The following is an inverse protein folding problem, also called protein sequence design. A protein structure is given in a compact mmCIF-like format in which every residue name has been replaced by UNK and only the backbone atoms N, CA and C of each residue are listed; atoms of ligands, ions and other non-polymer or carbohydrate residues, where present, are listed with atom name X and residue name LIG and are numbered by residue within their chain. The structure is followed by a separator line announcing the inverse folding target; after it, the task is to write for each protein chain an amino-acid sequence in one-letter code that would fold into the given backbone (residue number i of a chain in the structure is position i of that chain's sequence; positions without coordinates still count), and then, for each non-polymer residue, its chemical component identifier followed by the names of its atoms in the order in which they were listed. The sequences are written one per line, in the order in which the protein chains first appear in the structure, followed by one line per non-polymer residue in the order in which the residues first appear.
data_IF_442768802753
#
_entry.id   IF_442768802753
#
_cell.length_a   1.000
_cell.length_b   1.000
_cell.length_c   1.000
_cell.angle_alpha   90.00
_cell.angle_beta   90.00
_cell.angle_gamma   90.00
#
_symmetry.space_group_name_H-M   'P 1'
#
loop_
_entity.id
_entity.type
_entity.pdbx_description
1 polymer ?
#
# COMPACT_ATOMS: atom_id res chain seq x y z
N UNK A 1 -5.63 5.70 14.70
CA UNK A 1 -5.09 4.88 14.00
C UNK A 1 -6.16 4.35 12.87
N UNK A 2 -6.52 4.35 11.92
CA UNK A 2 -7.23 3.55 10.92
C UNK A 2 -6.88 1.77 10.59
N UNK A 3 -7.69 1.61 10.42
CA UNK A 3 -7.53 -0.36 9.91
C UNK A 3 -8.05 -0.22 8.60
N UNK A 4 -6.94 -1.31 7.87
CA UNK A 4 -8.10 -1.87 6.66
C UNK A 4 -8.34 -3.12 7.16
N UNK A 5 -9.66 -3.74 6.87
CA UNK A 5 -10.76 -4.84 7.12
C UNK A 5 -9.43 -6.31 6.77
N UNK A 6 -9.30 -6.29 5.11
CA UNK A 6 -8.55 -7.53 4.33
C UNK A 6 -7.04 -7.22 4.58
N UNK A 7 -6.47 -7.09 5.76
CA UNK A 7 -4.90 -7.42 5.74
C UNK A 7 -4.88 -8.88 6.68
N UNK A 8 -4.05 -9.82 6.05
CA UNK A 8 -3.91 -10.75 7.18
C UNK A 8 -3.81 -11.00 8.28
N UNK A 9 -3.36 -9.90 9.07
CA UNK A 9 -2.90 -9.69 10.62
C UNK A 9 -3.60 -8.28 10.71
N UNK A 10 -5.35 -8.15 10.92
CA UNK A 10 -5.54 -6.78 10.63
C UNK A 10 -5.42 -5.73 12.14
N UNK A 11 -5.03 -6.40 12.68
CA UNK A 11 -4.80 -5.90 14.37
C UNK A 11 -3.48 -5.70 14.65
N UNK A 12 -2.51 -5.96 13.61
CA UNK A 12 -1.35 -5.58 13.79
C UNK A 12 -0.48 -5.16 12.58
N UNK A 13 0.30 -4.08 13.29
CA UNK A 13 1.30 -3.14 11.56
C UNK A 13 2.74 -3.91 12.26
N UNK A 14 3.34 -4.62 11.68
CA UNK A 14 4.75 -4.92 12.06
C UNK A 14 5.69 -3.81 11.54
N UNK A 15 6.23 -2.96 12.04
CA UNK A 15 7.24 -2.21 11.66
C UNK A 15 8.31 -3.06 11.98
N UNK A 16 9.54 -2.85 10.63
CA UNK A 16 11.19 -2.93 11.09
C UNK A 16 11.53 -1.74 10.23
N UNK A 17 12.72 -1.44 11.04
CA UNK A 17 13.98 -0.30 10.75
C UNK A 17 15.45 -0.89 10.13
N UNK A 18 15.96 0.39 9.73
CA UNK A 18 17.52 -0.39 8.93
C UNK A 18 18.47 -0.84 10.04
N UNK A 19 18.35 -0.56 11.56
CA UNK A 19 18.90 -1.46 12.37
C UNK A 19 18.63 -2.76 12.91
N UNK A 20 17.65 -3.28 12.27
CA UNK A 20 16.92 -4.66 12.27
C UNK A 20 16.16 -4.40 13.48
N UNK A 21 15.58 -3.81 14.34
CA UNK A 21 14.59 -3.80 14.95
C UNK A 21 13.42 -3.89 14.52
N UNK A 22 12.56 -4.79 15.35
CA UNK A 22 10.90 -5.07 15.18
C UNK A 22 9.97 -4.56 16.24
N UNK A 23 9.11 -3.98 15.48
CA UNK A 23 8.05 -3.35 16.67
C UNK A 23 6.66 -3.69 16.23
N UNK A 24 6.15 -4.12 16.87
CA UNK A 24 4.33 -4.67 16.88
C UNK A 24 3.66 -3.70 17.38
N UNK A 25 2.74 -3.48 16.64
CA UNK A 25 2.14 -1.84 16.76
C UNK A 25 0.52 -2.75 16.82
N UNK A 26 -0.83 -2.35 17.82
CA UNK A 26 -1.94 -2.94 17.58
C UNK A 26 -2.61 -1.60 17.49
N UNK A 27 -3.19 -1.47 16.60
CA UNK A 27 -4.04 -0.25 16.31
C UNK A 27 -5.35 -0.22 16.99
N UNK A 28 -5.72 0.85 17.77
CA UNK A 28 -7.16 0.19 18.38
C UNK A 28 -8.17 1.67 18.07
N UNK A 29 -7.65 2.26 16.47
CA UNK A 29 -8.40 3.67 16.12
C UNK A 29 -9.73 2.81 16.00
N UNK A 30 -10.29 4.48 16.01
CA UNK A 30 -12.14 3.89 15.70
C UNK A 30 -13.08 3.35 14.22
N UNK A 31 -12.35 3.42 13.16
CA UNK A 31 -12.29 3.68 12.10
C UNK A 31 -11.75 2.20 11.72
N UNK A 32 -12.29 1.06 10.86
CA UNK A 32 -12.24 -0.06 10.11
C UNK A 32 -12.63 -0.13 9.21
N UNK A 33 -12.18 0.07 7.83
CA UNK A 33 -12.47 -0.53 6.42
C UNK A 33 -12.14 -1.16 5.67
N UNK A 34 -12.72 -2.03 4.49
CA UNK A 34 -12.29 -2.47 3.36
C UNK A 34 -11.91 -2.06 1.88
N UNK A 35 -12.04 -0.57 1.91
CA UNK A 35 -11.63 0.24 1.12
C UNK A 35 -10.51 1.37 1.35
N UNK A 36 -9.74 1.64 0.78
CA UNK A 36 -8.94 2.72 0.71
C UNK A 36 -9.31 3.46 0.53
N UNK A 37 -10.03 4.19 -0.47
CA UNK A 37 -10.72 5.26 -0.48
C UNK A 37 -11.48 6.10 0.30
N UNK A 38 -11.92 5.10 1.43
CA UNK A 38 -13.12 5.60 2.33
C UNK A 38 -11.57 5.82 3.50
N UNK A 39 -11.08 5.03 3.92
CA UNK A 39 -9.19 5.11 4.55
C UNK A 39 -8.94 6.63 4.15
N UNK A 40 -8.91 7.22 2.92
CA UNK A 40 -7.89 8.64 2.58
C UNK A 40 -8.96 9.47 2.82
N UNK A 41 -10.26 9.34 2.71
CA UNK A 41 -10.99 10.30 3.37
C UNK A 41 -10.87 10.49 4.85
N UNK A 42 -10.94 9.94 5.63
CA UNK A 42 -10.75 9.90 6.92
C UNK A 42 -9.26 10.06 7.44
N UNK A 43 -8.13 10.58 6.33
CA UNK A 43 -6.83 10.98 6.43
C UNK A 43 -6.83 12.31 6.25
N UNK A 44 -7.52 13.02 5.19
CA UNK A 44 -7.93 14.16 4.64
C UNK A 44 -8.30 14.84 5.63
N UNK A 45 -9.35 14.07 6.57
CA UNK A 45 -10.24 15.01 7.62
C UNK A 45 -9.31 14.87 9.29
N UNK A 46 -8.25 14.62 8.93
CA UNK A 46 -6.84 14.35 10.19
C UNK A 46 -7.53 13.36 11.12
N UNK A 47 -8.51 12.87 10.80
CA UNK A 47 -8.62 11.60 11.93
C UNK A 47 -8.01 9.93 12.42
N UNK A 48 -6.45 10.26 11.81
CA UNK A 48 -5.82 9.39 12.28
C UNK A 48 -4.70 9.14 11.39
N UNK A 49 -3.62 8.30 11.69
CA UNK A 49 -2.79 7.61 10.41
C UNK A 49 -3.21 6.13 10.11
N UNK A 50 -2.65 5.95 8.96
CA UNK A 50 -2.69 4.66 8.28
C UNK A 50 -1.75 4.38 7.80
N UNK A 51 -1.10 3.08 7.58
CA UNK A 51 -0.49 2.43 6.60
C UNK A 51 -1.05 2.46 5.01
N UNK A 52 -0.94 3.02 4.22
CA UNK A 52 -1.69 3.11 3.00
C UNK A 52 -0.28 2.49 1.97
N UNK A 53 -0.48 1.86 0.95
CA UNK A 53 0.43 1.83 -0.22
C UNK A 53 0.87 2.81 -0.99
N UNK A 54 2.36 3.12 -1.41
CA UNK A 54 2.45 4.67 -2.17
C UNK A 54 2.29 4.58 -3.08
N UNK A 55 1.21 3.95 -4.15
CA UNK A 55 0.96 4.12 -5.50
C UNK A 55 -0.91 4.47 -4.86
N UNK A 56 -1.61 4.42 -3.93
CA UNK A 56 -2.66 5.26 -3.93
C UNK A 56 -2.19 7.13 -3.15
N UNK A 57 -1.06 7.21 -2.29
CA UNK A 57 -1.30 8.53 -1.40
C UNK A 57 -0.42 8.93 -2.02
N UNK A 58 0.51 9.17 -2.67
CA UNK A 58 1.33 9.76 -3.19
C UNK A 58 1.57 11.03 -3.97
N UNK A 59 0.54 10.92 -4.29
CA UNK A 59 0.10 12.71 -5.15
C UNK A 59 -0.92 13.30 -3.79
N UNK A 60 -1.37 12.65 -3.21
CA UNK A 60 -1.63 13.57 -1.94
C UNK A 60 -0.55 13.99 -1.15
N UNK A 61 0.52 13.29 -0.97
CA UNK A 61 1.78 13.99 0.31
C UNK A 61 2.10 15.06 -0.91
N UNK A 62 2.54 14.86 -2.85
CA UNK A 62 2.63 15.86 -3.49
C UNK A 62 2.19 16.88 -3.14
N UNK A 63 0.81 16.84 -3.27
CA UNK A 63 -0.02 18.25 -3.03
C UNK A 63 0.19 18.59 -1.78
N UNK A 64 0.25 18.51 -0.72
CA UNK A 64 0.19 18.40 1.02
C UNK A 64 -0.37 18.52 1.44
N UNK A 65 -1.73 17.50 1.12
CA UNK A 65 -3.14 16.97 1.55
C UNK A 65 -2.60 15.96 2.46
N UNK A 66 -1.58 15.15 2.61
CA UNK A 66 -1.26 14.23 3.62
C UNK A 66 0.42 14.51 3.85
N UNK A 67 0.95 13.63 5.19
CA UNK A 67 2.06 14.07 4.83
C UNK A 67 3.06 12.20 5.57
N UNK A 68 3.94 11.75 5.17
CA UNK A 68 4.40 10.61 5.41
C UNK A 68 5.08 10.64 7.04
N UNK A 69 4.93 9.72 8.16
CA UNK A 69 4.77 10.02 9.19
C UNK A 69 6.23 8.97 9.45
N UNK A 70 7.03 8.35 11.00
CA UNK A 70 7.62 7.13 10.80
C UNK A 70 8.39 7.00 9.46
N UNK A 71 9.16 7.81 9.33
CA UNK A 71 10.03 7.17 7.65
C UNK A 71 11.42 6.27 8.08
N UNK A 72 11.59 6.45 9.36
CA UNK A 72 12.65 5.74 9.93
C UNK A 72 12.44 4.20 9.87
N UNK A 73 10.73 4.20 9.45
CA UNK A 73 10.36 2.14 10.06
C UNK A 73 9.48 2.05 8.82
N UNK A 74 9.76 0.75 8.32
CA UNK A 74 8.70 -0.03 7.38
C UNK A 74 8.10 -0.89 7.60
N UNK A 75 7.54 -0.99 7.05
CA UNK A 75 6.18 -2.26 6.65
C UNK A 75 6.43 -3.63 5.77
N UNK A 76 6.13 -4.40 6.25
CA UNK A 76 6.12 -5.51 4.76
C UNK A 76 6.25 -5.09 3.52
N UNK A 77 6.72 -5.33 2.58
CA UNK A 77 6.29 -4.70 1.08
C UNK A 77 5.14 -5.85 1.13
N UNK A 78 4.36 -5.17 0.16
CA UNK A 78 3.16 -5.58 -0.50
C UNK A 78 3.79 -6.39 -2.25
N UNK A 79 3.13 -7.45 -2.14
CA UNK A 79 3.41 -7.39 -4.33
C UNK A 79 2.05 -7.15 -4.87
N UNK A 80 2.32 -6.82 -6.24
CA UNK A 80 1.26 -6.96 -7.17
C UNK A 80 1.69 -8.10 -8.04
N UNK A 81 -0.10 -8.96 -8.28
CA UNK A 81 0.30 -10.23 -8.81
C UNK A 81 -0.75 -10.13 -9.91
N UNK A 82 -0.57 -10.50 -11.29
CA UNK A 82 -1.33 -11.33 -12.41
C UNK A 82 -1.51 -12.42 -12.04
N UNK A 83 -3.03 -12.62 -12.28
CA UNK A 83 -3.74 -13.88 -11.75
C UNK A 83 -4.51 -14.55 -12.59
N UNK A 84 -4.34 -15.64 -13.31
CA UNK A 84 -4.85 -15.83 -14.64
C UNK A 84 -5.36 -17.77 -14.24
N UNK A 85 -6.48 -18.29 -15.03
CA UNK A 85 -6.52 -19.30 -14.27
C UNK A 85 -5.63 -20.54 -15.30
N UNK A 86 -5.34 -21.68 -14.86
CA UNK A 86 -4.30 -22.69 -15.01
C UNK A 86 -4.94 -24.01 -16.05
N UNK A 87 -6.56 -23.06 -16.98
CA UNK A 87 -7.22 -24.07 -17.78
C UNK A 87 -6.75 -23.87 -19.46
N UNK A 88 -6.01 -24.89 -19.45
CA UNK A 88 -5.81 -25.34 -20.55
C UNK A 88 -4.83 -23.82 -21.28
N UNK A 89 -4.81 -24.03 -22.63
CA UNK A 89 -3.61 -22.95 -23.39
C UNK A 89 -4.18 -21.86 -23.27
N UNK A 90 -3.14 -20.62 -22.56
CA UNK A 90 -3.59 -18.92 -22.53
C UNK A 90 -3.67 -18.27 -23.98
N UNK A 91 -4.85 -17.53 -24.50
CA UNK A 91 -5.17 -17.32 -25.38
C UNK A 91 -3.90 -15.78 -25.68
N UNK A 92 -3.31 -15.66 -26.68
CA UNK A 92 -2.46 -15.02 -27.28
C UNK A 92 -2.58 -13.54 -26.56
N UNK A 93 -4.05 -12.82 -26.99
CA UNK A 93 -4.45 -11.82 -26.48
C UNK A 93 -4.65 -11.64 -24.74
N UNK A 94 -4.63 -12.28 -24.31
CA UNK A 94 -4.40 -12.45 -22.58
C UNK A 94 -3.03 -12.51 -22.15
N UNK A 95 -1.90 -13.07 -23.28
CA UNK A 95 -0.82 -12.80 -22.79
C UNK A 95 -0.27 -11.74 -23.07
N UNK A 96 -0.32 -11.16 -24.82
CA UNK A 96 -0.07 -9.92 -24.62
C UNK A 96 -0.41 -8.64 -23.81
N UNK A 97 -1.54 -8.79 -23.22
CA UNK A 97 -2.06 -7.87 -22.48
C UNK A 97 -1.51 -8.11 -20.46
N UNK A 98 -1.19 -9.42 -19.95
CA UNK A 98 -0.43 -9.41 -19.04
C UNK A 98 1.23 -9.04 -19.44
N UNK A 99 2.21 -9.06 -20.38
CA UNK A 99 3.27 -8.71 -20.38
C UNK A 99 3.32 -7.47 -20.85
N UNK A 100 2.41 -5.96 -21.39
CA UNK A 100 2.00 -4.97 -21.21
C UNK A 100 1.88 -5.04 -19.87
N UNK A 101 1.11 -4.91 -18.86
CA UNK A 101 0.73 -4.95 -17.61
C UNK A 101 2.04 -4.74 -16.71
N UNK A 102 2.67 -5.77 -17.39
CA UNK A 102 3.97 -6.24 -16.47
C UNK A 102 4.97 -5.34 -16.89
N UNK A 103 4.98 -5.33 -18.02
CA UNK A 103 6.25 -3.79 -18.59
C UNK A 103 5.40 -2.79 -17.70
N UNK A 104 4.75 -2.34 -17.87
CA UNK A 104 3.91 -1.13 -17.08
C UNK A 104 4.27 -0.47 -15.86
N UNK A 105 3.84 -1.96 -15.05
CA UNK A 105 3.89 -1.47 -13.60
C UNK A 105 5.10 -1.98 -12.67
N UNK A 106 6.12 -2.55 -13.55
CA UNK A 106 7.33 -2.87 -13.12
C UNK A 106 8.37 -2.10 -13.04
N UNK A 107 7.88 -0.45 -12.79
CA UNK A 107 8.21 0.67 -12.48
C UNK A 107 8.02 1.42 -11.85
N UNK A 108 7.83 1.88 -10.87
CA UNK A 108 7.67 3.00 -10.10
C UNK A 108 6.60 4.20 -11.09
N UNK A 109 5.16 4.38 -10.12
CA UNK A 109 3.95 5.10 -11.39
C UNK A 109 4.53 6.62 -10.51
N UNK A 110 4.96 6.78 -9.65
CA UNK A 110 5.50 8.30 -9.14
C UNK A 110 7.16 8.89 -9.18
N UNK A 111 7.47 9.67 -8.67
CA UNK A 111 9.01 9.89 -8.61
C UNK A 111 9.59 9.29 -7.38
N UNK A 112 10.34 8.78 -7.61
CA UNK A 112 10.52 7.27 -7.25
C UNK A 112 11.43 8.14 -5.26
N UNK A 113 11.55 7.05 -4.44
CA UNK A 113 12.50 7.69 -3.75
C UNK A 113 12.42 8.91 -2.08
N UNK A 114 11.44 9.76 -2.78
CA UNK A 114 11.27 11.19 -1.82
C UNK A 114 9.81 11.11 -1.09
N UNK A 115 9.56 10.37 -1.25
CA UNK A 115 7.92 9.61 -0.77
C UNK A 115 8.23 9.07 0.52
N UNK A 116 8.81 9.43 1.66
CA UNK A 116 8.62 8.96 2.65
C UNK A 116 10.52 8.26 3.37
N UNK A 117 11.68 9.09 3.09
CA UNK A 117 12.73 8.81 3.54
C UNK A 117 12.67 9.91 4.38
#
# INVERSE_FOLDING_TARGET
CLCYAYMPTPDIWRFSNAAGEEVLVRPQGPLRANNSDALTASLWAGLGIFPQPDFIYWRDVAGGHLETVMTDWSLPPIALHLVAPNSGPRPARVTALMDYLADRFSKPLWPGDTVGR
#
